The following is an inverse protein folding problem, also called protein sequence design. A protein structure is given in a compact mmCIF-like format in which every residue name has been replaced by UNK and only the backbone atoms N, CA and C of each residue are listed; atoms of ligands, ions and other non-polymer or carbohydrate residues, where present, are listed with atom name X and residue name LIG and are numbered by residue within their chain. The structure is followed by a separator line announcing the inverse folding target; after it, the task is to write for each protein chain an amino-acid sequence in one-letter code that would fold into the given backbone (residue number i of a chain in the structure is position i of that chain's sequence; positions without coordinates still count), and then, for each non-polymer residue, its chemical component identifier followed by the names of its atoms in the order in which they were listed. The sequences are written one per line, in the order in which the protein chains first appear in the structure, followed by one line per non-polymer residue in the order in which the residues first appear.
data_IF_178154126199
#
_entry.id   IF_178154126199
#
_cell.length_a   1.000
_cell.length_b   1.000
_cell.length_c   1.000
_cell.angle_alpha   90.00
_cell.angle_beta   90.00
_cell.angle_gamma   90.00
#
_symmetry.space_group_name_H-M   'P 1'
#
loop_
_entity.id
_entity.type
_entity.pdbx_description
1 polymer ?
#
# COMPACT_ATOMS: atom_id res chain seq x y z
N UNK A 1 1.75 27.20 -4.05
CA UNK A 1 2.42 27.53 -2.86
C UNK A 1 1.97 28.96 -2.14
N UNK A 2 1.02 29.28 -2.56
CA UNK A 2 1.33 31.04 -2.16
C UNK A 2 -0.46 31.43 -1.96
N UNK A 3 -1.06 30.19 -2.04
CA UNK A 3 -2.83 30.95 -2.06
C UNK A 3 -3.82 30.02 -0.93
N UNK A 4 -3.27 28.95 -0.27
CA UNK A 4 -3.87 28.80 0.93
C UNK A 4 -3.81 29.37 2.58
N UNK A 5 -4.61 29.25 3.58
CA UNK A 5 -3.94 29.93 4.45
C UNK A 5 -3.75 28.74 5.58
N UNK A 6 -2.57 29.16 6.14
CA UNK A 6 -1.76 28.19 6.92
C UNK A 6 -2.58 26.98 7.49
N UNK A 7 -3.17 27.31 8.06
CA UNK A 7 -4.06 26.35 8.74
C UNK A 7 -4.56 24.75 7.45
N UNK A 8 -4.95 25.59 6.57
CA UNK A 8 -5.49 24.51 5.61
C UNK A 8 -4.28 23.58 4.85
N UNK A 9 -3.57 24.68 4.49
CA UNK A 9 -2.15 23.85 4.01
C UNK A 9 -1.74 22.74 5.00
N UNK A 10 -2.00 22.66 6.11
CA UNK A 10 -1.17 22.15 6.93
C UNK A 10 -1.92 20.09 7.13
N UNK A 11 -3.45 20.64 7.10
CA UNK A 11 -4.55 19.35 6.86
C UNK A 11 -4.77 18.94 5.63
N UNK A 12 -4.04 19.85 4.01
CA UNK A 12 -3.80 19.13 2.95
C UNK A 12 -2.30 18.06 3.04
N UNK A 13 -1.41 18.86 3.44
CA UNK A 13 -0.17 18.18 3.92
C UNK A 13 -0.32 16.67 4.76
N UNK A 14 -1.02 16.80 5.44
CA UNK A 14 -1.27 15.37 6.26
C UNK A 14 -2.04 14.87 5.73
N UNK A 15 -3.30 15.07 5.04
CA UNK A 15 -3.72 13.82 4.13
C UNK A 15 -3.19 13.26 3.02
N UNK A 16 -2.48 14.13 2.29
CA UNK A 16 -1.71 13.70 1.28
C UNK A 16 -0.24 12.60 2.43
N UNK A 17 0.14 13.14 3.11
CA UNK A 17 1.63 12.30 3.92
C UNK A 17 0.84 11.08 4.61
N UNK A 18 -0.91 11.19 5.06
CA UNK A 18 -1.38 9.90 5.51
C UNK A 18 -1.98 9.06 4.13
N UNK A 19 -2.68 9.45 3.32
CA UNK A 19 -2.86 8.97 2.09
C UNK A 19 -1.76 7.91 1.25
N UNK A 20 -0.30 8.74 0.99
CA UNK A 20 0.96 7.74 0.75
C UNK A 20 1.40 6.75 1.53
N UNK A 21 1.36 7.40 2.84
CA UNK A 21 1.51 6.40 4.34
C UNK A 21 1.04 5.20 4.11
N UNK A 22 -0.51 5.18 4.20
CA UNK A 22 -1.86 3.90 4.16
C UNK A 22 -0.98 3.36 3.10
N UNK A 23 -0.76 2.99 1.89
CA UNK A 23 -0.66 2.91 0.55
C UNK A 23 0.89 1.93 0.80
N UNK A 24 2.10 2.50 1.46
CA UNK A 24 2.82 1.88 1.68
C UNK A 24 3.10 0.93 2.75
N UNK A 25 1.97 1.11 3.84
CA UNK A 25 2.19 0.27 5.17
C UNK A 25 1.05 -1.05 4.44
N UNK A 26 0.07 -0.76 3.93
CA UNK A 26 -0.14 -1.81 3.11
C UNK A 26 0.29 -2.79 2.11
N UNK A 27 0.85 -2.43 0.91
CA UNK A 27 1.78 -3.02 -0.13
C UNK A 27 2.90 -3.73 1.38
N UNK A 28 3.64 -2.77 2.11
CA UNK A 28 4.61 -3.57 3.19
C UNK A 28 3.89 -4.94 3.57
N UNK A 29 2.96 -4.61 4.32
CA UNK A 29 2.22 -5.81 5.26
C UNK A 29 2.13 -7.36 4.01
N UNK A 30 1.47 -7.42 2.98
CA UNK A 30 1.49 -8.35 2.45
C UNK A 30 3.09 -8.30 1.55
N UNK A 31 3.81 -7.82 1.12
CA UNK A 31 5.27 -8.11 1.28
C UNK A 31 5.92 -8.72 2.31
N UNK A 32 5.62 -8.25 3.40
CA UNK A 32 6.20 -8.86 4.37
C UNK A 32 5.66 -10.61 5.19
N UNK A 33 4.52 -10.90 4.61
CA UNK A 33 3.78 -12.10 4.89
C UNK A 33 3.97 -12.57 4.00
N UNK A 34 4.13 -12.47 2.85
CA UNK A 34 4.37 -13.51 1.72
C UNK A 34 6.11 -13.85 1.33
N UNK A 35 7.11 -12.31 1.80
CA UNK A 35 8.35 -12.67 1.14
C UNK A 35 9.25 -13.36 2.61
N UNK A 36 9.16 -13.33 3.74
CA UNK A 36 9.58 -13.39 5.12
C UNK A 36 8.58 -14.80 5.91
N UNK A 37 7.44 -14.60 5.52
CA UNK A 37 6.55 -15.43 6.61
C UNK A 37 6.02 -14.73 7.51
N UNK A 38 6.72 -13.66 8.19
CA UNK A 38 6.43 -12.59 9.35
C UNK A 38 5.41 -11.43 8.92
N UNK A 39 5.12 -11.20 10.49
CA UNK A 39 4.54 -9.74 10.15
C UNK A 39 4.50 -8.85 11.76
N UNK A 40 5.57 -7.93 11.26
CA UNK A 40 6.20 -7.03 12.64
C UNK A 40 7.01 -8.02 12.93
N UNK A 41 7.53 -8.73 12.46
CA UNK A 41 8.44 -9.88 13.22
C UNK A 41 7.97 -10.72 13.85
N UNK A 42 6.89 -11.10 14.15
CA UNK A 42 6.05 -11.97 14.54
C UNK A 42 5.63 -13.39 13.61
N UNK A 43 6.30 -14.55 13.72
CA UNK A 43 6.17 -15.70 12.50
C UNK A 43 5.02 -15.78 12.32
N UNK A 44 4.00 -15.66 11.37
CA UNK A 44 2.51 -15.56 11.52
C UNK A 44 2.32 -17.92 9.99
N UNK A 45 3.79 -17.41 9.38
CA UNK A 45 3.39 -18.66 8.63
C UNK A 45 4.40 -19.56 8.73
N UNK A 46 4.03 -20.76 8.82
CA UNK A 46 4.86 -21.70 9.55
C UNK A 46 5.73 -22.48 8.37
N UNK A 47 6.59 -23.34 8.80
CA UNK A 47 7.27 -24.17 8.36
C UNK A 47 7.10 -25.00 6.81
N UNK A 48 5.75 -24.64 6.84
CA UNK A 48 5.39 -25.02 5.66
C UNK A 48 5.46 -23.82 4.37
N UNK A 49 5.16 -22.59 4.88
CA UNK A 49 5.53 -21.82 3.81
C UNK A 49 6.83 -21.60 3.27
N UNK A 50 7.24 -21.57 2.25
CA UNK A 50 8.53 -21.58 0.80
C UNK A 50 8.32 -19.72 1.21
N UNK A 51 9.55 -19.07 1.48
CA UNK A 51 9.44 -17.61 1.41
C UNK A 51 9.89 -16.92 -0.06
N UNK A 52 9.27 -16.71 -0.59
CA UNK A 52 9.11 -16.12 -1.71
C UNK A 52 9.85 -14.98 -1.58
N UNK A 53 11.38 -15.12 -1.90
CA UNK A 53 12.34 -13.58 -1.80
C UNK A 53 12.31 -12.73 -2.97
N UNK A 54 11.49 -12.90 -4.21
CA UNK A 54 11.05 -12.26 -4.87
C UNK A 54 10.42 -11.05 -4.58
N UNK A 55 9.42 -11.56 -3.36
CA UNK A 55 8.40 -10.32 -2.42
C UNK A 55 9.42 -9.17 -2.09
N UNK A 56 10.33 -9.48 -1.67
CA UNK A 56 11.49 -9.04 -0.59
C UNK A 56 12.38 -7.81 -1.64
N UNK A 57 12.74 -8.39 -2.84
CA UNK A 57 13.81 -7.68 -4.14
C UNK A 57 12.68 -6.62 -4.92
N UNK A 58 13.30 -5.75 -4.84
CA UNK A 58 12.96 -4.83 -6.39
C UNK A 58 12.04 -5.31 -7.12
N UNK A 59 11.91 -6.01 -8.03
CA UNK A 59 10.84 -6.73 -8.81
C UNK A 59 9.55 -6.70 -8.16
N UNK A 60 9.65 -7.59 -7.10
CA UNK A 60 8.63 -7.65 -6.33
C UNK A 60 7.62 -6.21 -5.98
N UNK A 61 7.99 -5.30 -5.60
CA UNK A 61 7.63 -4.32 -5.22
C UNK A 61 6.70 -3.36 -6.04
N UNK A 62 7.26 -3.81 -7.66
CA UNK A 62 6.87 -3.32 -8.63
C UNK A 62 5.31 -3.82 -9.07
N UNK A 63 5.11 -5.24 -9.12
CA UNK A 63 4.32 -6.07 -9.50
C UNK A 63 3.28 -5.94 -8.06
N UNK A 64 3.92 -5.70 -6.89
CA UNK A 64 2.81 -5.06 -5.44
C UNK A 64 2.00 -4.09 -6.54
N UNK A 65 2.64 -2.98 -6.57
CA UNK A 65 2.34 -1.98 -6.73
C UNK A 65 1.39 -1.45 -7.85
N UNK A 66 0.97 -2.25 -8.89
CA UNK A 66 0.73 -2.82 -10.57
C UNK A 66 -0.64 -3.46 -10.02
N UNK A 67 -0.34 -4.37 -9.04
CA UNK A 67 -1.99 -4.94 -8.69
C UNK A 67 -2.42 -3.93 -7.60
N UNK A 68 -2.16 -3.13 -6.38
CA UNK A 68 -2.44 -2.40 -5.79
C UNK A 68 -3.65 -1.58 -6.71
N UNK A 69 -2.78 -0.56 -8.04
CA UNK A 69 -3.24 0.15 -8.63
C UNK A 69 -4.87 -0.48 -9.37
N UNK A 70 -4.62 -1.60 -9.67
CA UNK A 70 -5.76 -2.55 -10.48
C UNK A 70 -7.13 -2.97 -9.50
N UNK A 71 -6.60 -2.99 -8.09
CA UNK A 71 -7.88 -3.20 -7.36
C UNK A 71 -8.31 -1.72 -6.92
N UNK A 72 -7.08 -0.89 -6.58
CA UNK A 72 -7.88 0.57 -6.42
C UNK A 72 -8.45 1.18 -7.78
N UNK A 73 -8.02 0.70 -8.96
CA UNK A 73 -8.72 1.44 -10.47
C UNK A 73 -10.06 0.50 -10.33
N UNK A 74 -10.13 -1.06 -10.29
CA UNK A 74 -11.27 -1.99 -10.39
C UNK A 74 -12.59 -1.61 -9.12
N UNK A 75 -12.03 -1.32 -7.91
CA UNK A 75 -12.98 -1.15 -6.75
C UNK A 75 -13.34 0.03 -6.61
N UNK A 76 -12.25 0.89 -6.25
CA UNK A 76 -12.93 2.29 -5.81
C UNK A 76 -13.41 3.00 -7.05
N UNK A 77 -12.97 2.91 -8.45
CA UNK A 77 -12.98 3.82 -9.73
C UNK A 77 -13.93 3.38 -10.62
N UNK A 78 -14.55 1.97 -10.59
CA UNK A 78 -15.56 1.62 -10.93
C UNK A 78 -16.76 1.17 -9.87
N UNK A 79 -17.28 1.76 -8.65
CA UNK A 79 -18.40 2.07 -8.10
C UNK A 79 -18.38 3.26 -8.52
N UNK A 80 -17.43 4.47 -8.23
CA UNK A 80 -17.50 6.20 -8.82
C UNK A 80 -18.24 6.22 -10.02
N UNK A 81 -18.00 5.55 -10.59
CA UNK A 81 -18.87 5.40 -12.52
C UNK A 81 -19.94 4.62 -12.87
N UNK A 82 -20.53 3.55 -11.70
CA UNK A 82 -22.12 3.47 -11.25
C UNK A 82 -22.65 4.02 -10.52
N UNK A 83 -22.01 4.70 -9.69
CA UNK A 83 -22.82 6.16 -8.67
C UNK A 83 -23.38 7.53 -9.93
N UNK A 84 -23.28 7.55 -10.83
CA UNK A 84 -23.55 8.47 -11.54
C UNK A 84 -24.26 8.26 -12.67
#
# INVERSE_FOLDING_TARGET
AMGNPPGISLVDGLTSGLGYAYVLLAMAFFRELLGLGTLWGVPVLGDWWINWSIMVMPPGAFFMLAVFVWVVKGAVLKTAREKK
#
